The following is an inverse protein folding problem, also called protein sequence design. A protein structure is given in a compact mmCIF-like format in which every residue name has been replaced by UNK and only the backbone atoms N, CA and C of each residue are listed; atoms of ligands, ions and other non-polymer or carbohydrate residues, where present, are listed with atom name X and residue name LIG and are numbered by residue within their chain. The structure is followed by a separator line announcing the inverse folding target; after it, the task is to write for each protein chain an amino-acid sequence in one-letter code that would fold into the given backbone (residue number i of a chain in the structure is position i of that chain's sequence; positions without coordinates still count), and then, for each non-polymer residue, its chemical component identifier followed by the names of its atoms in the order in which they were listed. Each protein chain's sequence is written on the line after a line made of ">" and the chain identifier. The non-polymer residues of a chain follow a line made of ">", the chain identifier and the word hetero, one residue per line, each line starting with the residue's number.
data_IF_631594252192
#
_entry.id   IF_631594252192
#
_cell.length_a   1.000
_cell.length_b   1.000
_cell.length_c   1.000
_cell.angle_alpha   90.00
_cell.angle_beta   90.00
_cell.angle_gamma   90.00
#
_symmetry.space_group_name_H-M   'P 1'
#
loop_
_entity.id
_entity.type
_entity.pdbx_description
1 polymer ?
#
# COMPACT_ATOMS: atom_id res chain seq x y z
N UNK A 1 53.92 -20.40 -24.97
CA UNK A 1 52.94 -19.16 -25.83
C UNK A 1 51.56 -19.79 -25.75
N UNK A 2 50.79 -18.54 -25.06
CA UNK A 2 48.87 -18.69 -24.74
C UNK A 2 48.19 -18.58 -25.19
N UNK A 3 47.39 -19.31 -25.21
CA UNK A 3 45.83 -19.16 -25.41
C UNK A 3 44.67 -19.65 -24.87
N UNK A 4 44.23 -18.58 -24.15
CA UNK A 4 43.06 -18.87 -23.27
C UNK A 4 41.83 -18.93 -24.01
N UNK A 5 40.66 -19.63 -24.08
CA UNK A 5 39.68 -19.22 -25.09
C UNK A 5 38.55 -19.97 -23.94
N UNK A 6 38.70 -18.42 -24.05
CA UNK A 6 37.07 -17.88 -23.09
C UNK A 6 35.82 -18.36 -23.29
N UNK A 7 34.69 -18.97 -22.30
CA UNK A 7 33.93 -18.88 -22.12
C UNK A 7 32.78 -17.76 -22.28
N UNK A 8 31.78 -17.67 -23.34
CA UNK A 8 30.80 -16.45 -23.38
C UNK A 8 30.38 -16.48 -22.19
N UNK A 9 30.58 -15.59 -21.63
CA UNK A 9 29.57 -14.95 -20.47
C UNK A 9 28.10 -14.94 -20.55
N UNK A 10 27.03 -15.57 -19.83
CA UNK A 10 26.02 -15.28 -20.27
C UNK A 10 25.57 -13.91 -19.43
N UNK A 11 25.41 -13.38 -20.45
CA UNK A 11 24.27 -12.03 -19.93
C UNK A 11 22.69 -12.56 -18.88
N UNK A 12 22.44 -11.36 -17.73
CA UNK A 12 21.74 -12.09 -17.25
C UNK A 12 20.61 -11.81 -18.11
N UNK A 13 19.84 -12.23 -18.51
CA UNK A 13 18.37 -12.66 -19.32
C UNK A 13 17.83 -11.40 -19.18
N UNK A 14 17.28 -10.50 -19.54
CA UNK A 14 16.33 -9.37 -19.32
C UNK A 14 15.07 -9.95 -18.80
N UNK A 15 15.06 -9.21 -17.17
CA UNK A 15 13.95 -10.00 -17.13
C UNK A 15 12.61 -9.44 -17.73
N UNK A 16 11.72 -10.85 -18.64
CA UNK A 16 11.07 -10.71 -19.43
C UNK A 16 10.07 -9.52 -19.01
N UNK A 17 9.08 -8.46 -19.10
CA UNK A 17 8.17 -7.63 -18.42
C UNK A 17 7.05 -8.15 -19.40
N UNK A 18 6.34 -9.06 -19.05
CA UNK A 18 5.04 -10.00 -19.06
C UNK A 18 4.34 -8.84 -19.12
N UNK A 19 3.90 -8.09 -20.18
CA UNK A 19 2.67 -7.10 -20.17
C UNK A 19 1.46 -7.47 -19.86
N UNK A 20 0.58 -7.20 -18.54
CA UNK A 20 -0.66 -7.90 -18.69
C UNK A 20 -1.48 -8.03 -19.70
N UNK A 21 -2.17 -8.72 -20.08
CA UNK A 21 -3.36 -9.52 -20.92
C UNK A 21 -4.58 -7.91 -20.96
N UNK A 22 -5.21 -8.07 -21.59
CA UNK A 22 -6.08 -7.29 -22.13
C UNK A 22 -7.55 -7.92 -20.84
N UNK A 23 -7.44 -9.30 -20.28
CA UNK A 23 -8.51 -9.56 -19.56
C UNK A 23 -7.33 -9.32 -17.68
N UNK A 24 -6.46 -9.15 -17.58
CA UNK A 24 -6.18 -8.81 -16.71
C UNK A 24 -6.26 -7.43 -16.32
N UNK A 25 -5.88 -6.45 -17.27
CA UNK A 25 -6.33 -4.62 -17.49
C UNK A 25 -7.96 -4.85 -16.81
N UNK A 26 -8.54 -5.48 -17.27
CA UNK A 26 -10.44 -5.53 -17.15
C UNK A 26 -10.44 -6.11 -16.24
N UNK A 27 -10.17 -6.90 -15.51
CA UNK A 27 -9.92 -7.54 -14.15
C UNK A 27 -9.68 -6.30 -13.19
N UNK A 28 -8.33 -5.84 -13.40
CA UNK A 28 -7.72 -4.69 -12.19
C UNK A 28 -8.45 -3.78 -12.32
N UNK A 29 -9.08 -2.73 -14.07
CA UNK A 29 -10.26 -1.86 -13.78
C UNK A 29 -11.18 -2.20 -12.68
N UNK A 30 -12.32 -3.19 -12.93
CA UNK A 30 -12.87 -3.80 -12.03
C UNK A 30 -12.83 -3.64 -10.22
N UNK A 31 -11.27 -4.42 -10.07
CA UNK A 31 -11.20 -4.41 -8.63
C UNK A 31 -10.86 -3.05 -8.03
N UNK A 32 -10.11 -1.83 -9.28
CA UNK A 32 -9.62 -0.42 -8.91
C UNK A 32 -11.13 0.29 -8.85
N UNK A 33 -12.54 -0.05 -9.77
CA UNK A 33 -13.79 0.53 -9.52
C UNK A 33 -14.58 0.12 -8.41
N UNK A 34 -14.21 -1.14 -7.94
CA UNK A 34 -14.64 -1.38 -6.06
C UNK A 34 -14.05 -1.13 -5.17
N UNK A 35 -12.56 -0.72 -5.09
CA UNK A 35 -12.25 -0.34 -4.42
C UNK A 35 -12.78 1.49 -4.35
N UNK A 36 -12.73 2.46 -5.34
CA UNK A 36 -13.24 3.80 -5.49
C UNK A 36 -14.67 3.60 -4.89
N UNK A 37 -15.27 2.99 -5.50
CA UNK A 37 -16.87 2.48 -4.46
C UNK A 37 -16.77 2.92 -2.76
N UNK A 38 -15.94 2.23 -2.66
CA UNK A 38 -15.12 1.60 -0.65
C UNK A 38 -14.87 2.95 -0.28
N UNK A 39 -14.22 3.90 -0.97
CA UNK A 39 -14.01 4.93 -0.67
C UNK A 39 -14.54 5.90 -0.38
N UNK A 40 -15.44 6.19 -1.64
CA UNK A 40 -16.55 7.19 -1.60
C UNK A 40 -17.81 7.11 -0.52
N UNK A 41 -17.82 5.71 -0.72
CA UNK A 41 -18.68 5.49 0.71
C UNK A 41 -18.27 5.59 2.13
N UNK A 42 -16.92 5.28 2.33
CA UNK A 42 -15.99 6.05 2.99
C UNK A 42 -16.01 7.63 3.69
N UNK A 43 -15.99 8.41 2.45
CA UNK A 43 -16.17 9.85 2.68
C UNK A 43 -18.13 10.37 2.65
N UNK A 44 -18.49 9.37 2.29
CA UNK A 44 -20.60 9.43 2.80
C UNK A 44 -20.51 9.33 4.18
N UNK A 45 -19.83 8.31 4.57
CA UNK A 45 -19.61 8.20 6.51
C UNK A 45 -19.10 9.14 7.49
N UNK A 46 -18.06 9.89 6.30
CA UNK A 46 -17.41 11.03 7.44
C UNK A 46 -18.28 12.78 7.03
N UNK A 47 -19.03 12.61 5.91
CA UNK A 47 -20.06 13.79 6.00
C UNK A 47 -21.02 13.71 6.61
N UNK A 48 -21.56 12.60 6.66
CA UNK A 48 -22.19 12.18 7.92
C UNK A 48 -22.23 12.40 9.31
N UNK A 49 -20.75 12.09 9.81
CA UNK A 49 -20.53 12.36 11.32
C UNK A 49 -20.00 14.06 11.64
N UNK A 50 -19.47 14.33 10.39
CA UNK A 50 -18.73 15.68 10.42
C UNK A 50 -20.01 17.17 10.51
N UNK A 51 -21.07 16.92 9.52
CA UNK A 51 -22.18 17.47 9.46
C UNK A 51 -23.63 17.64 10.69
N UNK A 52 -22.86 17.60 11.85
CA UNK A 52 -23.70 17.55 13.13
C UNK A 52 -25.12 18.44 12.80
N UNK A 53 -25.02 19.78 11.98
CA UNK A 53 -25.52 20.77 11.92
C UNK A 53 -26.72 20.26 11.42
N UNK A 54 -27.51 19.04 10.99
CA UNK A 54 -28.54 18.68 10.05
C UNK A 54 -29.46 18.18 11.51
N UNK A 55 -29.06 18.03 12.40
CA UNK A 55 -29.30 16.74 13.55
C UNK A 55 -30.85 17.72 14.16
N UNK A 56 -31.53 18.41 13.78
CA UNK A 56 -32.42 19.37 14.37
C UNK A 56 -33.61 18.68 13.57
N UNK A 57 -34.19 17.98 12.60
CA UNK A 57 -35.23 17.99 12.02
C UNK A 57 -35.17 16.81 11.12
N UNK A 58 -34.45 15.94 11.03
CA UNK A 58 -35.04 14.49 10.58
C UNK A 58 -34.40 13.21 11.17
N UNK A 59 -35.08 12.17 10.84
CA UNK A 59 -34.73 10.49 11.84
C UNK A 59 -33.92 9.85 11.50
N UNK A 60 -33.22 10.32 10.23
CA UNK A 60 -31.64 9.08 9.19
C UNK A 60 -30.67 9.56 8.74
N UNK A 61 -29.95 9.92 9.67
CA UNK A 61 -28.86 10.95 9.37
C UNK A 61 -27.28 9.91 10.28
N UNK A 62 -27.65 8.91 10.26
CA UNK A 62 -26.73 7.55 10.63
C UNK A 62 -26.28 6.84 9.33
N UNK A 63 -24.91 6.78 9.23
CA UNK A 63 -24.23 6.50 8.54
C UNK A 63 -24.47 5.04 8.98
N UNK A 64 -24.93 4.15 7.15
CA UNK A 64 -25.55 3.00 7.39
C UNK A 64 -23.65 1.80 7.87
N UNK A 65 -24.23 0.35 8.14
CA UNK A 65 -23.47 -0.73 8.39
C UNK A 65 -22.34 -0.41 7.37
N UNK A 66 -22.75 -0.77 6.69
CA UNK A 66 -21.59 -0.65 4.90
C UNK A 66 -21.33 0.63 4.57
N UNK A 67 -21.32 1.43 5.06
CA UNK A 67 -20.74 3.05 5.10
C UNK A 67 -19.51 2.88 6.13
N UNK A 68 -19.47 2.52 7.34
CA UNK A 68 -18.95 2.47 8.56
C UNK A 68 -17.76 1.14 7.88
N UNK A 69 -18.52 -0.09 7.38
CA UNK A 69 -17.24 -1.00 7.42
C UNK A 69 -16.26 -0.17 6.11
N UNK A 70 -17.06 0.01 4.99
CA UNK A 70 -15.78 0.95 4.05
C UNK A 70 -15.18 1.76 5.05
N UNK A 71 -15.42 2.82 5.57
CA UNK A 71 -14.61 3.59 6.44
C UNK A 71 -13.21 2.87 7.27
N UNK A 72 -13.49 2.13 7.69
CA UNK A 72 -13.02 0.72 9.09
C UNK A 72 -12.00 0.51 7.71
N UNK A 73 -12.53 -0.40 6.47
CA UNK A 73 -11.28 -1.28 5.64
C UNK A 73 -10.80 -0.05 5.42
N UNK A 74 -10.89 0.97 4.89
CA UNK A 74 -10.05 2.17 4.32
C UNK A 74 -8.88 2.49 5.80
N UNK A 75 -9.72 2.59 6.88
CA UNK A 75 -8.46 2.85 8.11
C UNK A 75 -7.53 1.95 8.04
N UNK A 76 -8.06 0.94 8.40
CA UNK A 76 -7.26 -0.25 8.23
C UNK A 76 -6.28 -0.44 7.13
N UNK A 77 -5.99 -0.80 6.37
CA UNK A 77 -4.96 -0.58 5.15
C UNK A 77 -4.28 1.11 5.41
N UNK A 78 -4.59 1.74 5.65
CA UNK A 78 -4.14 2.83 5.90
C UNK A 78 -3.32 2.92 6.84
N UNK A 79 -3.33 2.08 8.51
CA UNK A 79 -2.77 1.37 9.21
C UNK A 79 -1.77 0.84 9.04
N UNK A 80 -2.21 -0.41 8.78
CA UNK A 80 -1.24 -1.49 8.13
C UNK A 80 0.42 -1.13 6.93
N UNK A 81 -0.47 -0.05 6.34
CA UNK A 81 0.97 0.54 5.66
C UNK A 81 1.63 1.09 6.42
N UNK A 82 1.29 2.16 7.55
CA UNK A 82 1.88 2.57 8.05
C UNK A 82 3.05 2.03 9.25
N UNK A 83 2.04 0.69 9.75
CA UNK A 83 3.27 -0.28 10.08
C UNK A 83 4.32 -0.46 9.63
N UNK A 84 4.18 -1.27 8.48
CA UNK A 84 4.79 -1.89 7.39
C UNK A 84 6.20 -0.73 7.81
N UNK A 85 5.70 0.72 7.17
CA UNK A 85 6.43 1.46 7.17
C UNK A 85 7.33 1.97 8.36
N UNK A 86 6.84 1.61 9.30
CA UNK A 86 7.62 1.92 10.72
C UNK A 86 8.63 0.97 10.88
N UNK A 87 7.90 -0.17 10.78
CA UNK A 87 8.79 -1.89 10.63
C UNK A 87 10.15 -1.81 9.92
N UNK A 88 10.15 -1.39 8.44
CA UNK A 88 11.21 -1.11 7.66
C UNK A 88 12.05 -0.25 7.61
N UNK A 89 12.21 1.10 8.16
CA UNK A 89 12.53 2.29 8.61
C UNK A 89 13.42 1.60 9.96
N UNK A 90 12.55 0.57 11.25
CA UNK A 90 12.86 0.59 12.07
C UNK A 90 14.09 -0.32 11.93
N UNK A 91 13.92 -1.47 10.84
CA UNK A 91 14.96 -2.76 10.16
C UNK A 91 16.57 -1.85 9.84
N UNK A 92 16.02 -0.82 9.25
CA UNK A 92 17.16 -0.10 8.33
C UNK A 92 18.13 0.83 9.58
N UNK A 93 17.23 1.07 10.61
CA UNK A 93 18.25 2.04 11.85
C UNK A 93 19.18 1.12 12.49
N UNK A 94 18.38 -0.26 12.75
CA UNK A 94 18.85 -0.90 13.11
C UNK A 94 20.33 -2.19 12.66
N UNK A 95 20.11 -2.31 11.54
CA UNK A 95 21.38 -2.91 10.42
C UNK A 95 22.43 -1.63 9.98
N UNK A 96 21.77 -0.33 10.03
CA UNK A 96 23.05 0.90 10.13
C UNK A 96 23.37 0.91 11.74
N UNK A 97 22.95 0.60 12.17
CA UNK A 97 23.75 0.47 13.85
C UNK A 97 24.68 -0.80 13.80
N UNK A 98 24.11 -1.55 13.42
CA UNK A 98 25.04 -2.51 13.42
C UNK A 98 26.27 -2.53 12.29
N UNK A 99 26.21 -2.27 11.27
CA UNK A 99 27.31 -1.62 10.60
C UNK A 99 28.30 -0.83 11.13
N UNK A 100 27.85 0.31 11.63
CA UNK A 100 29.12 0.84 12.72
C UNK A 100 29.98 0.08 13.71
N UNK A 101 31.07 0.17 13.06
CA UNK A 101 32.07 -0.47 14.05
C UNK A 101 32.70 0.38 14.92
N UNK A 102 32.26 -0.31 16.18
CA UNK A 102 32.76 -0.15 17.43
C UNK A 102 33.21 1.37 17.36
N UNK A 103 33.35 2.63 17.70
CA UNK A 103 34.08 3.61 18.04
C UNK A 103 34.48 3.30 19.39
N UNK A 104 35.44 3.10 19.29
CA UNK A 104 36.71 3.10 20.55
C UNK A 104 36.08 4.29 21.11
N UNK A 105 36.31 4.28 22.57
CA UNK A 105 36.68 5.24 23.72
C UNK A 105 37.84 5.75 23.45
N UNK A 106 38.03 6.45 22.96
CA UNK A 106 39.87 7.43 23.14
C UNK A 106 40.12 7.37 24.73
#
# INVERSE_FOLDING_TARGET
>A
MAEAASAPGQLPSQHDLVLPSLDDLALQACDDADNLNAVMRAYTALEKLVDTGALNDSEEFAPTRTELSALLRLLNEALMTRIATVNTTAGAVRDALQAQPSLKPV
#
